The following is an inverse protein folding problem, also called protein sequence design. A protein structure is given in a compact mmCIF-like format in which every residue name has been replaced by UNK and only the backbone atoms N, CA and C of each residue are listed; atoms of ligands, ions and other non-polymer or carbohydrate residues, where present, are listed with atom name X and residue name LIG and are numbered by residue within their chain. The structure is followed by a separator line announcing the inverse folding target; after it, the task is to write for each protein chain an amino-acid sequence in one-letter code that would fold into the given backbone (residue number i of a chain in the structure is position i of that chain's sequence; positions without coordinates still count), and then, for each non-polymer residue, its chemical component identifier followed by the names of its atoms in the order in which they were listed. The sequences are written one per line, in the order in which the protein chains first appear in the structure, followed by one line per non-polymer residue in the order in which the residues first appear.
data_IF_931982747504
#
_entry.id   IF_931982747504
#
_cell.length_a   1.000
_cell.length_b   1.000
_cell.length_c   1.000
_cell.angle_alpha   90.00
_cell.angle_beta   90.00
_cell.angle_gamma   90.00
#
_symmetry.space_group_name_H-M   'P 1'
#
loop_
_entity.id
_entity.type
_entity.pdbx_description
1 polymer ?
#
# COMPACT_ATOMS: atom_id res chain seq x y z
N UNK A 1 21.47 15.00 34.74
CA UNK A 1 20.01 14.86 34.55
C UNK A 1 19.09 14.17 34.09
N UNK A 2 17.85 13.61 34.86
CA UNK A 2 17.09 13.56 34.21
C UNK A 2 16.39 13.78 33.15
N UNK A 3 16.77 13.56 32.36
CA UNK A 3 16.04 14.25 30.86
C UNK A 3 14.79 13.62 30.65
N UNK A 4 13.67 14.41 30.24
CA UNK A 4 12.28 13.89 29.86
C UNK A 4 12.26 13.38 28.86
N UNK A 5 11.82 12.01 28.53
CA UNK A 5 12.16 11.21 27.02
C UNK A 5 10.84 11.22 26.04
N UNK A 6 10.87 11.19 25.66
CA UNK A 6 9.71 10.81 24.74
C UNK A 6 10.06 9.78 23.69
N UNK A 7 9.06 8.20 23.74
CA UNK A 7 9.41 7.29 23.41
C UNK A 7 7.77 6.52 22.57
N UNK A 8 8.29 7.18 20.79
CA UNK A 8 7.10 6.31 20.16
C UNK A 8 7.90 4.70 19.74
N UNK A 9 6.68 4.04 19.93
CA UNK A 9 6.90 2.17 19.82
C UNK A 9 5.89 2.30 18.83
N UNK A 10 6.21 1.73 17.60
CA UNK A 10 5.45 0.59 16.56
C UNK A 10 5.27 -0.87 16.89
N UNK A 11 3.82 -1.19 17.21
CA UNK A 11 3.51 -2.49 17.35
C UNK A 11 2.68 -3.25 15.97
N UNK A 12 3.56 -4.53 15.59
CA UNK A 12 3.03 -5.12 14.73
C UNK A 12 2.30 -6.29 14.88
N UNK A 13 2.74 -7.14 16.46
CA UNK A 13 2.31 -7.82 16.96
C UNK A 13 1.68 -7.66 18.59
N UNK A 14 0.67 -8.36 18.74
CA UNK A 14 0.47 -8.63 20.71
C UNK A 14 1.82 -8.66 21.23
N UNK A 15 1.93 -8.19 22.43
CA UNK A 15 2.50 -8.51 23.39
C UNK A 15 1.90 -9.09 24.86
N UNK A 16 2.28 -9.83 25.56
CA UNK A 16 2.09 -10.02 26.82
C UNK A 16 1.94 -9.07 27.92
N UNK A 17 0.95 -9.15 29.00
CA UNK A 17 1.35 -8.15 29.70
C UNK A 17 2.32 -8.18 30.65
N UNK A 18 3.27 -9.06 31.18
CA UNK A 18 4.25 -9.00 31.95
C UNK A 18 5.51 -8.62 31.20
N UNK A 19 5.81 -8.80 30.02
CA UNK A 19 6.72 -8.43 29.05
C UNK A 19 6.65 -6.41 29.20
N UNK A 20 5.21 -6.17 28.78
CA UNK A 20 4.66 -4.64 28.46
C UNK A 20 5.84 -4.25 30.41
N UNK A 21 5.06 -4.86 31.13
CA UNK A 21 5.17 -4.25 33.07
C UNK A 21 6.78 -4.41 33.15
N UNK A 22 7.51 -5.32 32.47
CA UNK A 22 8.73 -4.90 32.60
C UNK A 22 9.62 -4.02 31.75
N UNK A 23 8.95 -4.27 30.63
CA UNK A 23 9.46 -2.31 29.57
C UNK A 23 9.12 -1.13 30.34
N UNK A 24 8.21 -1.59 30.93
CA UNK A 24 7.30 0.00 31.21
C UNK A 24 8.22 0.49 32.72
N UNK A 25 8.60 -0.58 32.99
CA UNK A 25 9.22 -0.50 34.66
C UNK A 25 10.65 0.08 34.28
N UNK A 26 11.39 -0.23 33.46
CA UNK A 26 12.55 0.00 33.34
C UNK A 26 12.73 1.98 32.69
N UNK A 27 11.53 1.98 32.58
CA UNK A 27 11.49 3.13 31.38
C UNK A 27 10.69 4.10 32.54
N UNK A 28 10.43 3.74 33.64
CA UNK A 28 10.01 5.08 34.92
C UNK A 28 10.79 5.35 35.18
N UNK A 29 11.37 4.70 35.41
CA UNK A 29 13.43 4.94 36.17
C UNK A 29 14.12 5.72 35.60
N UNK A 30 14.48 6.20 34.20
CA UNK A 30 15.02 6.98 33.88
C UNK A 30 14.80 8.32 34.04
N UNK A 31 13.48 8.58 33.90
CA UNK A 31 13.34 9.94 33.75
C UNK A 31 11.81 10.39 34.41
N UNK A 32 11.24 10.93 35.21
CA UNK A 32 10.23 11.58 35.49
C UNK A 32 9.48 12.48 34.38
N UNK A 33 7.95 12.48 33.99
CA UNK A 33 7.26 12.96 32.81
C UNK A 33 8.18 12.44 31.78
N UNK A 34 8.42 11.71 31.30
CA UNK A 34 8.57 10.59 30.04
C UNK A 34 6.89 9.93 29.67
N UNK A 35 6.94 10.10 28.32
CA UNK A 35 6.00 9.85 27.60
C UNK A 35 6.23 8.76 26.59
N UNK A 36 5.46 7.95 26.33
CA UNK A 36 5.30 6.55 25.54
C UNK A 36 3.81 6.94 24.65
N UNK A 37 4.02 7.23 23.27
CA UNK A 37 3.36 6.81 22.08
C UNK A 37 3.17 5.65 21.62
N UNK A 38 1.75 4.90 21.59
CA UNK A 38 2.03 3.48 21.15
C UNK A 38 1.17 3.60 19.59
N UNK A 39 1.91 2.90 18.53
CA UNK A 39 1.26 3.21 17.38
C UNK A 39 0.73 1.91 16.71
N UNK A 40 -0.37 1.26 16.84
CA UNK A 40 -0.66 0.42 16.40
C UNK A 40 -1.93 0.14 15.46
N UNK A 41 -2.12 -1.17 15.02
CA UNK A 41 -3.31 -1.64 13.81
C UNK A 41 -4.58 -2.46 15.06
N UNK A 42 -3.63 -3.21 16.08
CA UNK A 42 -4.16 -3.85 16.98
C UNK A 42 -4.76 -3.46 18.26
N UNK A 43 -6.13 -3.57 18.38
CA UNK A 43 -6.90 -2.36 19.24
C UNK A 43 -6.65 -3.26 20.64
N UNK A 44 -6.10 -4.29 20.84
CA UNK A 44 -5.99 -4.99 21.88
C UNK A 44 -5.05 -4.76 23.26
N UNK A 45 -4.09 -3.58 22.24
CA UNK A 45 -3.13 -3.07 23.07
C UNK A 45 -3.69 -1.76 23.33
N UNK A 46 -4.33 -1.36 23.34
CA UNK A 46 -5.75 -0.58 24.08
C UNK A 46 -5.33 -0.33 25.18
N UNK A 47 -5.49 -1.64 26.05
CA UNK A 47 -5.33 -1.97 27.62
C UNK A 47 -3.84 -1.46 27.92
N UNK A 48 -2.62 -1.25 27.42
CA UNK A 48 -1.76 -0.72 27.88
C UNK A 48 -1.89 0.89 28.07
N UNK A 49 -2.67 1.17 27.66
CA UNK A 49 -2.79 2.97 27.57
C UNK A 49 -3.01 3.64 28.87
N UNK A 50 -2.59 4.58 29.17
CA UNK A 50 -2.75 5.44 30.10
C UNK A 50 -4.26 6.59 29.73
N UNK A 51 -4.48 6.83 28.57
CA UNK A 51 -5.50 7.70 27.95
C UNK A 51 -6.31 7.20 27.38
N UNK A 52 -7.43 7.61 26.36
CA UNK A 52 -8.33 6.95 25.74
C UNK A 52 -7.40 6.54 24.04
N UNK A 53 -7.41 5.99 23.51
CA UNK A 53 -6.50 5.98 22.39
C UNK A 53 -7.39 6.77 21.81
N UNK A 54 -6.54 6.85 20.07
CA UNK A 54 -6.99 7.78 19.36
C UNK A 54 -6.96 6.79 18.30
N UNK A 55 -8.29 6.25 17.71
CA UNK A 55 -8.90 5.94 16.55
C UNK A 55 -8.51 6.79 15.21
N UNK A 56 -7.62 6.34 14.47
CA UNK A 56 -7.37 6.69 12.66
C UNK A 56 -8.42 6.63 12.09
N UNK A 57 -8.99 7.05 11.47
CA UNK A 57 -10.12 6.78 10.24
C UNK A 57 -9.85 7.02 8.86
N UNK A 58 -10.78 6.44 7.94
CA UNK A 58 -10.25 7.18 6.86
C UNK A 58 -10.43 8.54 6.48
N UNK A 59 -9.95 9.55 5.66
CA UNK A 59 -10.50 10.83 5.42
C UNK A 59 -12.01 11.05 5.01
N UNK A 60 -12.63 11.64 5.31
CA UNK A 60 -13.98 12.00 4.64
C UNK A 60 -13.50 12.66 2.94
N UNK A 61 -14.44 12.73 2.65
CA UNK A 61 -14.39 13.22 0.41
C UNK A 61 -13.61 14.72 0.67
N UNK A 62 -14.15 15.21 1.70
CA UNK A 62 -14.00 16.55 1.64
C UNK A 62 -12.53 17.07 1.77
N UNK A 63 -12.21 16.21 3.02
CA UNK A 63 -10.41 16.13 3.56
C UNK A 63 -9.52 15.65 2.58
N UNK A 64 -10.26 14.61 1.84
CA UNK A 64 -9.08 13.72 0.68
C UNK A 64 -8.84 14.72 -0.42
N UNK A 65 -9.88 15.22 -0.88
CA UNK A 65 -10.24 15.74 -2.27
C UNK A 65 -9.32 16.90 -1.99
N UNK A 66 -9.16 18.14 -0.50
CA UNK A 66 -8.54 19.29 -0.06
C UNK A 66 -6.93 18.53 -0.17
N UNK A 67 -6.64 17.63 0.70
CA UNK A 67 -5.22 16.76 1.00
C UNK A 67 -5.10 16.56 -0.65
N UNK A 68 -5.76 15.87 -1.71
CA UNK A 68 -5.51 15.60 -2.70
C UNK A 68 -4.55 16.50 -3.57
N UNK A 69 -4.99 17.78 -3.67
CA UNK A 69 -5.25 19.02 -4.26
C UNK A 69 -3.72 19.85 -4.04
N UNK A 70 -3.41 19.78 -3.02
CA UNK A 70 -2.56 20.43 -2.46
C UNK A 70 -1.08 19.49 -3.26
N UNK A 71 -1.34 18.12 -2.97
CA UNK A 71 -0.29 17.08 -3.11
C UNK A 71 -0.29 16.72 -5.04
N UNK A 72 -1.27 16.90 -5.34
CA UNK A 72 -0.95 16.26 -7.21
C UNK A 72 -0.46 17.93 -7.30
N UNK A 73 -1.14 19.44 -6.73
CA UNK A 73 -0.62 20.55 -7.46
C UNK A 73 1.48 21.07 -6.96
N UNK A 74 1.28 20.67 -5.98
CA UNK A 74 2.06 21.55 -5.06
C UNK A 74 2.48 22.45 -4.81
N UNK A 75 3.26 23.35 -5.29
CA UNK A 75 3.67 24.81 -4.84
C UNK A 75 3.23 25.18 -6.49
N UNK A 76 2.64 24.81 -7.21
CA UNK A 76 2.03 25.64 -8.35
C UNK A 76 0.33 26.07 -8.00
N UNK A 77 0.00 27.10 -7.95
CA UNK A 77 -1.15 27.65 -7.71
C UNK A 77 -2.38 26.65 -8.89
N UNK A 78 -3.33 25.82 -8.60
CA UNK A 78 -4.14 25.71 -9.05
C UNK A 78 -5.26 26.21 -10.10
N UNK A 79 -5.64 27.30 -9.40
CA UNK A 79 -6.24 28.09 -9.90
C UNK A 79 -5.85 28.38 -11.42
N UNK A 80 -4.56 28.38 -11.86
CA UNK A 80 -4.49 28.43 -13.06
C UNK A 80 -4.16 27.62 -14.47
N UNK A 81 -4.95 25.89 -13.76
CA UNK A 81 -4.91 25.02 -14.45
C UNK A 81 -6.34 24.52 -14.13
N UNK A 82 -7.56 25.02 -14.28
CA UNK A 82 -9.02 24.94 -14.14
C UNK A 82 -9.50 23.70 -14.56
N UNK A 83 -8.80 22.91 -15.36
CA UNK A 83 -9.35 21.70 -16.42
C UNK A 83 -8.65 20.25 -15.47
N UNK A 84 -7.63 21.54 -14.46
CA UNK A 84 -6.58 20.03 -13.68
C UNK A 84 -7.26 20.07 -12.66
N UNK A 85 -7.89 20.82 -12.27
CA UNK A 85 -8.31 21.31 -10.96
C UNK A 85 -9.81 20.37 -10.93
N UNK A 86 -10.42 20.56 -12.45
CA UNK A 86 -11.54 19.73 -12.31
C UNK A 86 -11.30 17.87 -12.38
N UNK A 87 -10.12 17.65 -12.65
CA UNK A 87 -9.70 16.41 -12.73
C UNK A 87 -9.09 15.58 -11.64
N UNK A 88 -8.66 16.56 -10.73
CA UNK A 88 -8.53 16.11 -9.20
C UNK A 88 -9.54 16.00 -8.28
N UNK A 89 -10.43 16.95 -8.78
CA UNK A 89 -11.97 15.97 -8.30
C UNK A 89 -12.41 14.64 -8.48
N UNK A 90 -12.47 14.00 -9.30
CA UNK A 90 -12.67 13.31 -10.22
C UNK A 90 -11.78 11.90 -9.61
N UNK A 91 -10.29 13.12 -9.65
CA UNK A 91 -9.39 11.72 -8.88
C UNK A 91 -10.03 11.77 -7.42
N UNK A 92 -10.24 12.63 -6.83
CA UNK A 92 -10.53 12.19 -5.43
C UNK A 92 -12.01 11.85 -5.05
N UNK A 93 -12.79 11.85 -6.43
CA UNK A 93 -14.30 10.90 -6.11
C UNK A 93 -13.48 9.46 -6.17
N UNK A 94 -12.74 8.80 -7.30
CA UNK A 94 -12.26 7.84 -7.04
C UNK A 94 -11.41 7.28 -5.87
N UNK A 95 -10.24 7.67 -5.71
CA UNK A 95 -10.08 7.33 -4.41
C UNK A 95 -10.70 7.30 -3.19
N UNK A 96 -11.39 8.00 -3.18
CA UNK A 96 -12.44 7.73 -1.75
C UNK A 96 -13.24 6.77 -2.34
N UNK A 97 -13.77 6.76 -3.68
CA UNK A 97 -14.50 5.40 -3.52
C UNK A 97 -13.89 4.43 -3.15
N UNK A 98 -12.56 3.78 -3.64
CA UNK A 98 -11.66 2.96 -3.29
C UNK A 98 -11.29 2.73 -2.42
N UNK A 99 -11.63 3.48 -0.95
CA UNK A 99 -10.97 3.14 0.37
C UNK A 99 -9.57 3.65 0.48
N UNK A 100 -9.18 4.16 -0.72
CA UNK A 100 -7.69 4.50 -1.15
C UNK A 100 -7.03 5.01 0.46
N UNK A 101 -5.94 4.37 0.93
CA UNK A 101 -4.63 4.76 2.02
C UNK A 101 -3.94 5.97 1.58
N UNK A 102 -3.24 6.61 2.44
CA UNK A 102 -2.80 7.60 2.57
C UNK A 102 -1.32 7.37 1.30
N UNK A 103 -1.50 6.35 1.38
CA UNK A 103 -0.07 5.53 0.44
C UNK A 103 -0.47 5.94 -1.09
N UNK A 104 -1.71 5.02 -1.28
CA UNK A 104 -1.94 5.38 -3.06
C UNK A 104 -2.55 6.30 -3.18
N UNK A 105 -2.74 7.11 -2.09
CA UNK A 105 -3.33 9.28 -2.74
C UNK A 105 -1.75 9.88 -3.09
N UNK A 106 -0.97 9.16 -2.57
CA UNK A 106 0.47 10.36 -3.32
C UNK A 106 0.91 9.33 -3.90
N UNK A 107 0.92 8.10 -4.00
CA UNK A 107 1.40 7.51 -5.35
C UNK A 107 1.03 8.20 -6.43
N UNK A 108 -0.80 8.84 -6.63
CA UNK A 108 -1.31 9.37 -7.49
C UNK A 108 -0.72 10.55 -7.70
N UNK A 109 -1.07 11.15 -6.70
CA UNK A 109 -0.37 12.38 -6.63
C UNK A 109 0.97 12.74 -7.11
N UNK A 110 2.13 11.94 -6.72
CA UNK A 110 3.52 12.40 -7.17
C UNK A 110 3.54 12.05 -9.02
N UNK A 111 2.44 10.77 -9.19
CA UNK A 111 2.33 10.80 -10.90
C UNK A 111 1.89 11.73 -11.27
N UNK A 112 0.97 12.67 -11.16
CA UNK A 112 0.29 13.47 -11.52
C UNK A 112 1.14 14.95 -11.69
N UNK A 113 1.75 14.98 -10.69
CA UNK A 113 2.34 16.40 -10.33
C UNK A 113 3.62 16.27 -11.58
N UNK A 114 3.85 15.13 -11.95
CA UNK A 114 5.24 15.33 -12.82
C UNK A 114 4.74 15.78 -14.28
N UNK A 115 3.51 15.94 -14.50
CA UNK A 115 3.33 16.45 -15.97
C UNK A 115 1.86 17.27 -15.15
N UNK A 116 2.15 18.44 -15.33
CA UNK A 116 0.67 19.21 -15.33
C UNK A 116 0.08 19.12 -16.71
N UNK A 117 -0.50 18.04 -17.16
CA UNK A 117 -0.69 18.04 -18.60
C UNK A 117 -2.08 17.36 -18.86
N UNK A 118 -2.87 17.98 -19.62
CA UNK A 118 -4.66 17.50 -19.49
C UNK A 118 -4.77 16.00 -19.83
N UNK A 119 -4.40 15.60 -20.86
CA UNK A 119 -4.23 14.46 -21.83
C UNK A 119 -3.84 13.36 -20.99
N UNK A 120 -2.35 13.36 -20.30
CA UNK A 120 -1.57 12.60 -18.82
C UNK A 120 -2.37 12.33 -17.76
N UNK A 121 -3.13 13.19 -17.29
CA UNK A 121 -4.28 13.11 -16.16
C UNK A 121 -5.09 12.49 -16.64
N UNK A 122 -6.07 12.99 -17.42
CA UNK A 122 -7.04 12.43 -18.27
C UNK A 122 -6.15 10.35 -18.37
N UNK A 123 -5.54 10.29 -18.95
CA UNK A 123 -4.80 8.87 -19.05
C UNK A 123 -4.40 8.21 -18.01
N UNK A 124 -4.00 8.51 -16.82
CA UNK A 124 -4.01 8.20 -15.29
C UNK A 124 -5.22 8.03 -14.63
N UNK A 125 -6.06 8.98 -15.14
CA UNK A 125 -7.49 8.66 -14.40
C UNK A 125 -8.69 7.40 -14.93
N UNK A 126 -8.44 7.25 -16.24
CA UNK A 126 -8.67 6.24 -17.33
C UNK A 126 -8.37 4.86 -16.60
N UNK A 127 -7.06 4.64 -16.56
CA UNK A 127 -6.55 3.86 -15.88
C UNK A 127 -7.01 3.54 -14.57
N UNK A 128 -6.85 4.31 -13.69
CA UNK A 128 -7.36 3.99 -12.45
C UNK A 128 -8.78 3.97 -12.32
N UNK A 129 -9.73 3.94 -13.06
CA UNK A 129 -10.88 3.63 -13.27
C UNK A 129 -11.27 2.60 -13.49
N UNK A 130 -10.39 1.78 -14.83
CA UNK A 130 -10.52 0.63 -15.63
C UNK A 130 -9.80 -0.34 -14.00
N UNK A 131 -9.22 -0.08 -13.48
CA UNK A 131 -8.15 -0.89 -12.55
C UNK A 131 -9.26 -1.05 -11.33
N UNK A 132 -10.11 0.00 -10.80
CA UNK A 132 -10.97 -0.16 -9.93
C UNK A 132 -12.14 -1.24 -10.34
N UNK A 133 -12.75 -1.11 -11.51
CA UNK A 133 -13.45 -2.04 -12.09
C UNK A 133 -13.56 -3.16 -12.43
N UNK A 134 -12.22 -3.38 -12.84
CA UNK A 134 -11.82 -4.79 -12.91
C UNK A 134 -11.18 -5.51 -11.68
N UNK A 135 -11.08 -5.14 -10.56
CA UNK A 135 -10.70 -5.85 -9.53
C UNK A 135 -11.74 -6.19 -8.64
N UNK A 136 -12.98 -4.66 -9.01
CA UNK A 136 -14.43 -5.26 -8.19
C UNK A 136 -15.20 -5.97 -9.13
N UNK A 137 -14.85 -6.17 -10.44
CA UNK A 137 -15.67 -7.54 -11.02
C UNK A 137 -15.00 -8.94 -10.44
N UNK A 138 -13.69 -9.09 -10.42
CA UNK A 138 -12.88 -10.06 -10.45
C UNK A 138 -13.29 -10.60 -9.17
N UNK A 139 -12.91 -9.96 -7.94
CA UNK A 139 -12.74 -10.33 -6.50
C UNK A 139 -14.05 -9.67 -5.62
N UNK A 140 -14.92 -8.96 -6.42
CA UNK A 140 -16.02 -8.49 -5.43
C UNK A 140 -15.78 -7.28 -4.23
N UNK A 141 -14.23 -7.06 -4.73
CA UNK A 141 -13.49 -5.97 -3.76
C UNK A 141 -12.87 -5.00 -4.24
N UNK A 142 -12.84 -3.58 -3.61
CA UNK A 142 -11.87 -2.99 -4.06
C UNK A 142 -10.61 -3.18 -4.05
N UNK A 143 -9.75 -2.97 -4.52
CA UNK A 143 -8.28 -2.66 -4.77
C UNK A 143 -7.70 -2.03 -3.34
N UNK A 144 -7.28 -2.27 -2.33
CA UNK A 144 -6.51 -1.55 -1.57
C UNK A 144 -5.44 -2.49 -0.57
N UNK A 145 -4.57 -1.67 -0.42
CA UNK A 145 -3.19 -2.13 0.20
C UNK A 145 -3.61 -3.13 1.45
N UNK A 146 -4.45 -2.55 2.49
CA UNK A 146 -5.34 -3.45 3.22
C UNK A 146 -5.60 -4.47 2.79
N UNK A 147 -6.19 -5.27 1.93
CA UNK A 147 -6.30 -6.33 1.31
C UNK A 147 -5.20 -7.06 1.32
N UNK A 148 -3.87 -6.32 0.31
CA UNK A 148 -2.88 -7.28 0.16
C UNK A 148 -2.10 -7.70 1.62
N UNK A 149 -2.32 -6.68 2.87
CA UNK A 149 -1.92 -7.13 3.79
C UNK A 149 -2.67 -8.38 4.91
N UNK A 150 -3.50 -8.79 4.34
CA UNK A 150 -4.93 -9.82 3.99
C UNK A 150 -4.23 -11.03 3.28
N UNK A 151 -3.68 -11.27 2.34
CA UNK A 151 -3.30 -12.05 1.85
C UNK A 151 -4.55 -12.47 0.66
N UNK A 152 -5.07 -11.27 0.10
CA UNK A 152 -5.91 -11.10 -1.19
C UNK A 152 -5.08 -10.76 -2.07
N UNK A 153 -5.31 -11.48 -3.52
CA UNK A 153 -4.98 -10.49 -4.87
C UNK A 153 -5.17 -9.23 -5.22
N UNK A 154 -4.47 -8.50 -5.95
CA UNK A 154 -4.79 -7.32 -6.67
C UNK A 154 -4.22 -7.11 -7.94
N UNK A 155 -5.38 -7.77 -8.75
CA UNK A 155 -4.87 -7.34 -10.53
C UNK A 155 -4.36 -6.11 -10.75
N UNK A 156 -2.94 -5.62 -11.56
CA UNK A 156 -2.64 -4.70 -11.82
C UNK A 156 -2.53 -4.48 -13.50
N UNK A 157 -3.61 -5.39 -14.03
CA UNK A 157 -2.77 -5.66 -15.67
C UNK A 157 -3.46 -3.94 -16.46
N UNK A 158 -4.61 -3.41 -16.00
CA UNK A 158 -4.58 -2.23 -16.62
C UNK A 158 -3.43 -0.81 -16.37
N UNK A 159 -2.46 -0.98 -15.32
CA UNK A 159 -1.06 -0.24 -15.18
C UNK A 159 -0.65 -0.92 -15.82
N UNK A 160 0.13 -2.06 -15.82
CA UNK A 160 1.01 -2.89 -16.41
C UNK A 160 0.82 -3.18 -17.99
N UNK A 161 -0.11 -3.32 -18.43
CA UNK A 161 -0.45 -3.60 -19.62
C UNK A 161 -0.51 -5.06 -20.35
N UNK A 162 -0.33 -5.70 -19.11
CA UNK A 162 0.25 -7.54 -19.03
C UNK A 162 -1.00 -8.15 -17.96
N UNK A 163 -0.76 -9.03 -18.15
CA UNK A 163 -2.04 -9.76 -17.20
C UNK A 163 -1.24 -10.12 -15.92
N UNK A 164 -1.32 -9.31 -14.72
CA UNK A 164 -0.14 -9.16 -13.23
C UNK A 164 -0.81 -9.16 -11.97
N UNK A 165 -0.52 -9.74 -11.30
CA UNK A 165 -1.19 -9.80 -9.97
C UNK A 165 -0.22 -9.58 -8.62
N UNK A 166 -0.27 -8.85 -8.03
CA UNK A 166 0.70 -8.59 -6.45
C UNK A 166 -0.12 -9.78 -5.65
N UNK A 167 0.88 -10.31 -5.67
CA UNK A 167 0.59 -11.81 -4.33
C UNK A 167 1.13 -11.38 -3.05
N UNK A 168 0.77 -11.38 -1.45
CA UNK A 168 1.37 -11.30 -0.17
C UNK A 168 2.25 -11.66 0.01
N UNK A 169 3.39 -10.99 0.26
CA UNK A 169 5.11 -11.56 0.28
C UNK A 169 5.33 -12.87 1.10
N UNK A 170 5.33 -13.88 0.61
CA UNK A 170 6.13 -14.90 1.63
C UNK A 170 7.67 -15.16 0.98
N UNK A 171 8.42 -14.54 1.98
CA UNK A 171 9.80 -14.39 1.86
C UNK A 171 10.30 -15.96 1.98
N UNK A 172 9.83 -16.51 0.52
CA UNK A 172 10.83 -17.65 0.09
C UNK A 172 11.01 -18.04 -1.36
N UNK A 173 12.32 -17.81 -1.32
CA UNK A 173 12.82 -18.39 -2.51
C UNK A 173 14.21 -17.18 -2.99
N UNK A 174 15.45 -17.73 -2.85
CA UNK A 174 16.51 -17.12 -3.79
C UNK A 174 16.55 -17.25 -4.98
N UNK A 175 16.15 -16.48 -5.88
CA UNK A 175 16.45 -16.56 -7.45
C UNK A 175 16.96 -14.83 -7.58
N UNK A 176 17.79 -14.66 -8.82
CA UNK A 176 18.38 -13.63 -9.39
C UNK A 176 17.30 -12.78 -8.71
N UNK A 177 18.17 -11.26 -8.19
CA UNK A 177 16.89 -9.93 -7.78
C UNK A 177 16.17 -9.71 -9.09
N UNK A 178 14.67 -9.47 -8.98
CA UNK A 178 14.17 -9.08 -9.59
C UNK A 178 14.06 -8.18 -10.33
N UNK A 179 13.57 -7.08 -11.54
CA UNK A 179 14.03 -5.85 -11.48
C UNK A 179 12.86 -5.26 -10.71
N UNK A 180 13.52 -3.85 -10.23
CA UNK A 180 12.27 -3.06 -9.19
C UNK A 180 11.52 -2.09 -10.03
N UNK A 181 10.54 -1.75 -9.71
CA UNK A 181 9.53 -0.51 -10.97
C UNK A 181 9.23 -0.31 -10.08
N UNK A 182 8.76 1.44 -9.55
CA UNK A 182 8.24 2.41 -9.08
C UNK A 182 6.87 2.13 -9.45
N UNK A 183 5.75 2.39 -8.23
CA UNK A 183 4.69 2.15 -8.89
C UNK A 183 3.97 3.63 -9.60
N UNK A 184 5.07 4.96 -9.47
CA UNK A 184 4.81 6.31 -10.61
C UNK A 184 5.32 6.01 -11.87
N UNK A 185 6.39 4.96 -12.28
CA UNK A 185 7.18 5.10 -13.14
C UNK A 185 6.19 3.60 -14.00
N UNK A 186 5.70 2.86 -13.23
CA UNK A 186 4.17 2.17 -14.28
C UNK A 186 3.68 3.24 -14.64
N UNK A 187 3.03 4.10 -13.86
CA UNK A 187 2.11 4.86 -14.50
C UNK A 187 2.13 6.15 -15.23
N UNK A 188 2.99 6.10 -15.41
CA UNK A 188 4.03 8.12 -15.64
C UNK A 188 4.34 7.48 -16.89
N UNK A 189 5.52 6.41 -17.46
CA UNK A 189 6.35 6.02 -18.08
C UNK A 189 5.68 5.00 -18.75
N UNK A 190 5.70 4.94 -20.33
CA UNK A 190 5.08 3.91 -21.28
C UNK A 190 6.44 3.34 -21.47
N UNK A 191 7.26 3.44 -21.44
CA UNK A 191 8.46 2.39 -21.82
C UNK A 191 8.85 1.09 -20.63
N UNK A 192 8.20 1.68 -19.25
CA UNK A 192 8.08 0.67 -18.24
C UNK A 192 7.44 -0.09 -17.74
N UNK A 193 7.16 -1.01 -19.06
CA UNK A 193 6.43 -2.31 -19.09
C UNK A 193 7.05 -3.82 -18.82
N UNK A 194 6.93 -3.98 -17.63
CA UNK A 194 7.59 -5.48 -16.72
C UNK A 194 6.72 -6.96 -18.06
N UNK A 195 7.07 -7.76 -18.10
CA UNK A 195 6.41 -8.63 -18.65
C UNK A 195 6.62 -9.85 -17.71
N UNK A 196 7.98 -10.42 -17.10
CA UNK A 196 7.95 -11.62 -16.10
C UNK A 196 8.03 -10.33 -14.80
N UNK A 197 7.47 -11.68 -13.95
CA UNK A 197 7.88 -11.41 -12.26
C UNK A 197 8.60 -10.06 -12.21
N UNK A 198 8.19 -9.49 -10.98
CA UNK A 198 9.20 -8.13 -10.98
C UNK A 198 8.99 -7.46 -9.18
N UNK A 199 9.52 -6.95 -8.81
CA UNK A 199 8.87 -6.31 -7.34
C UNK A 199 8.72 -4.40 -7.63
N UNK A 200 7.52 -4.33 -6.96
CA UNK A 200 6.51 -3.10 -6.92
C UNK A 200 7.32 -2.37 -6.15
N UNK A 201 7.80 -1.38 -5.69
CA UNK A 201 8.11 -0.53 -4.91
C UNK A 201 6.68 0.29 -4.89
N UNK A 202 5.87 0.71 -4.32
CA UNK A 202 4.88 1.27 -4.40
C UNK A 202 5.02 2.72 -3.52
N UNK A 203 5.58 2.84 -2.91
CA UNK A 203 6.01 4.42 -2.34
C UNK A 203 7.16 3.99 -1.02
N UNK A 204 7.89 4.64 -1.17
CA UNK A 204 9.15 5.01 0.16
C UNK A 204 9.34 6.21 0.75
N UNK A 205 9.12 6.44 1.99
CA UNK A 205 9.81 7.83 2.88
C UNK A 205 10.38 8.51 2.37
N UNK A 206 10.07 9.67 2.22
CA UNK A 206 11.77 10.61 2.58
C UNK A 206 11.72 11.16 3.50
N UNK A 207 11.71 11.03 4.36
CA UNK A 207 12.17 11.31 6.12
C UNK A 207 12.20 9.85 6.68
N UNK A 208 13.43 10.01 7.27
CA UNK A 208 14.15 8.95 8.10
C UNK A 208 12.81 8.19 8.89
N UNK A 209 12.76 6.81 8.90
CA UNK A 209 13.87 5.62 8.32
C UNK A 209 13.87 5.32 6.99
N UNK A 210 13.24 6.21 6.21
CA UNK A 210 12.82 5.49 4.80
C UNK A 210 12.03 4.47 4.94
N UNK A 211 10.95 4.20 5.35
CA UNK A 211 10.15 3.17 5.15
C UNK A 211 9.68 3.25 3.57
N UNK A 212 9.52 1.95 3.67
CA UNK A 212 8.93 1.34 1.66
C UNK A 212 7.86 0.11 2.07
N UNK A 213 6.65 0.45 0.79
CA UNK A 213 5.81 -0.47 0.93
C UNK A 213 6.31 -1.17 -0.64
N UNK A 214 6.68 -2.21 -0.31
CA UNK A 214 7.14 -3.24 -1.69
C UNK A 214 6.52 -4.19 -1.61
N UNK A 215 6.32 -4.57 -2.78
CA UNK A 215 5.18 -5.78 -3.15
C UNK A 215 5.54 -7.19 -4.49
N UNK A 216 5.87 -8.35 -4.65
CA UNK A 216 6.29 -8.78 -5.16
C UNK A 216 5.03 -9.14 -6.51
N UNK A 217 4.78 -8.96 -7.57
CA UNK A 217 3.98 -9.20 -8.75
C UNK A 217 4.67 -10.09 -9.55
N UNK A 218 3.29 -11.21 -9.79
CA UNK A 218 3.88 -12.40 -10.76
C UNK A 218 2.48 -11.91 -12.16
N UNK A 219 3.48 -12.14 -13.20
CA UNK A 219 3.09 -12.25 -14.58
C UNK A 219 1.91 -14.00 -14.66
N UNK A 220 0.75 -13.93 -14.92
CA UNK A 220 -0.14 -14.20 -15.36
C UNK A 220 0.10 -14.61 -16.92
N UNK A 221 1.10 -14.71 -17.51
CA UNK A 221 1.52 -14.90 -18.81
C UNK A 221 0.72 -16.44 -19.15
N UNK A 222 -0.22 -16.43 -19.86
CA UNK A 222 -0.96 -18.01 -20.52
C UNK A 222 0.22 -18.95 -20.29
N UNK A 223 0.01 -20.08 -19.27
CA UNK A 223 -0.09 -21.60 -19.73
C UNK A 223 -0.12 -22.25 -20.82
N UNK A 224 0.08 -21.33 -22.02
CA UNK A 224 -0.11 -21.99 -23.41
C UNK A 224 1.67 -22.51 -23.18
N UNK A 225 1.48 -23.70 -23.50
CA UNK A 225 2.49 -24.60 -24.23
C UNK A 225 1.94 -25.57 -23.00
N UNK A 226 1.57 -26.90 -23.67
CA UNK A 226 1.66 -28.29 -23.66
C UNK A 226 1.44 -29.33 -22.05
N UNK A 227 0.72 -29.95 -22.54
CA UNK A 227 -0.32 -30.84 -21.33
C UNK A 227 1.02 -31.76 -20.58
N UNK A 228 1.74 -31.68 -19.61
CA UNK A 228 1.66 -32.85 -18.72
C UNK A 228 0.78 -33.22 -17.89
N UNK A 229 0.25 -34.30 -18.18
CA UNK A 229 -0.59 -35.44 -16.75
C UNK A 229 -0.77 -35.27 -15.92
N UNK A 230 -1.67 -35.51 -15.39
CA UNK A 230 -2.21 -35.65 -13.94
C UNK A 230 -0.92 -36.70 -13.41
N UNK A 231 -0.45 -36.71 -11.99
CA UNK A 231 0.38 -37.21 -11.54
C UNK A 231 -0.96 -38.53 -10.74
N UNK A 232 -0.81 -39.65 -11.18
CA UNK A 232 -1.46 -40.71 -10.89
C UNK A 232 -1.77 -40.75 -9.64
N UNK A 233 -3.14 -41.28 -8.90
CA UNK A 233 -3.23 -41.61 -7.53
C UNK A 233 -2.74 -43.23 -7.15
N UNK A 234 -1.51 -42.50 -6.18
CA UNK A 234 -0.91 -44.22 -5.65
C UNK A 234 -2.18 -44.47 -4.73
N UNK A 235 -2.39 -45.77 -5.09
CA UNK A 235 -3.35 -46.69 -4.24
C UNK A 235 -2.16 -47.09 -3.53
N UNK A 236 -2.77 -46.73 -1.77
CA UNK A 236 -2.24 -47.72 -1.12
C UNK A 236 -2.28 -49.29 -0.94
N UNK A 237 -1.13 -49.84 -0.99
CA UNK A 237 -1.73 -51.34 -0.86
C UNK A 237 -1.31 -51.95 0.67
N UNK A 238 -2.65 -52.77 1.32
CA UNK A 238 -2.36 -53.08 2.01
C UNK A 238 -1.45 -54.41 2.96
N UNK A 239 -0.77 -54.61 3.58
CA UNK A 239 -0.30 -55.52 3.91
C UNK A 239 -0.43 -56.28 4.84
N UNK A 240 -0.77 -58.12 4.16
CA UNK A 240 -1.04 -59.18 5.07
C UNK A 240 0.45 -59.63 5.71
#
# INVERSE_FOLDING_TARGET
MKGMMLIVIEFVSDIDDNDWEKFHSFLIKIGRGSKIIIVSRIKRLARFASVKPIFLSALSHDELRYLFKIMAFGSVDPTEHPRLLQLADEFAKVLHSMQASLVETTVFADALRRSLDVQSWCGILDTGIRFLKRNLSLYGMQPRIALLEQGHPVDITDVTSHPHIIAPYTMNASIEKPQSVTATELLTDPSVRPKGDFILILWESRIPPHESFVYFVTSRAQDTHHGSTLPGRKRRGVPV
#
